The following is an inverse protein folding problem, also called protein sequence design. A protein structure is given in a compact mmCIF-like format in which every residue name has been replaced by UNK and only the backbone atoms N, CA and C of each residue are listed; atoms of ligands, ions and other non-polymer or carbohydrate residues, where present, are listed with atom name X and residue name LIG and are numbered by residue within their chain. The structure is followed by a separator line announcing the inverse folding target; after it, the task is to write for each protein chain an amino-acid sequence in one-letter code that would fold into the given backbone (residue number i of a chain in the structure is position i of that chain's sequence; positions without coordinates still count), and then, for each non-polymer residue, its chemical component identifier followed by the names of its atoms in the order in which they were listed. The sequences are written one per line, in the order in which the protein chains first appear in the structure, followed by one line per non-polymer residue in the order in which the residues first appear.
data_IF_350715707437
#
_entry.id   IF_350715707437
#
_cell.length_a   1.000
_cell.length_b   1.000
_cell.length_c   1.000
_cell.angle_alpha   90.00
_cell.angle_beta   90.00
_cell.angle_gamma   90.00
#
_symmetry.space_group_name_H-M   'P 1'
#
loop_
_entity.id
_entity.type
_entity.pdbx_description
1 polymer ?
#
# COMPACT_ATOMS: atom_id res chain seq x y z
N UNK A 1 -1.36 27.89 37.00
CA UNK A 1 -2.12 27.14 37.68
C UNK A 1 -2.23 26.08 37.56
N UNK A 2 -1.92 24.48 37.83
CA UNK A 2 -2.09 23.46 36.89
C UNK A 2 -3.32 22.53 37.93
N UNK A 3 -4.13 21.87 37.49
CA UNK A 3 -5.62 21.97 38.09
C UNK A 3 -5.66 20.50 38.84
N UNK A 4 -4.39 19.68 38.72
CA UNK A 4 -4.13 18.30 38.72
C UNK A 4 -4.37 17.85 40.18
N UNK A 5 -4.01 18.39 41.02
CA UNK A 5 -3.88 18.25 42.58
C UNK A 5 -4.44 17.62 43.85
N UNK A 6 -5.60 17.80 43.72
CA UNK A 6 -6.54 16.57 44.47
C UNK A 6 -7.57 15.79 44.10
N UNK A 7 -6.68 14.44 43.30
CA UNK A 7 -7.35 13.51 43.11
C UNK A 7 -7.34 12.12 43.86
N UNK A 8 -7.74 11.71 44.68
CA UNK A 8 -8.19 10.42 45.36
C UNK A 8 -7.64 9.24 45.05
N UNK A 9 -7.06 8.21 46.15
CA UNK A 9 -7.05 6.74 45.20
C UNK A 9 -7.72 6.49 44.35
N UNK A 10 -8.91 6.60 44.41
CA UNK A 10 -10.32 5.83 43.98
C UNK A 10 -10.12 6.43 42.79
N UNK A 11 -9.69 7.47 42.28
CA UNK A 11 -10.01 8.31 40.97
C UNK A 11 -8.75 7.04 40.23
N UNK A 12 -7.67 7.00 40.77
CA UNK A 12 -6.56 6.45 39.80
C UNK A 12 -6.85 5.07 39.14
N UNK A 13 -7.29 4.06 40.80
CA UNK A 13 -8.03 2.96 40.49
C UNK A 13 -9.10 2.78 39.48
N UNK A 14 -9.84 3.62 39.08
CA UNK A 14 -10.60 3.79 38.27
C UNK A 14 -10.33 4.13 37.19
N UNK A 15 -9.16 5.12 36.73
CA UNK A 15 -8.49 4.61 35.43
C UNK A 15 -7.37 4.18 35.25
N UNK A 16 -7.07 3.23 35.90
CA UNK A 16 -6.33 1.34 35.91
C UNK A 16 -7.22 0.77 35.62
N UNK A 17 -8.57 1.04 36.26
CA UNK A 17 -9.55 -0.28 35.87
C UNK A 17 -9.94 -0.15 34.24
N UNK A 18 -10.49 1.44 34.02
CA UNK A 18 -10.82 1.99 32.28
C UNK A 18 -9.71 1.79 31.77
N UNK A 19 -8.26 2.01 31.81
CA UNK A 19 -7.07 1.17 30.99
C UNK A 19 -6.88 -0.10 30.86
N UNK A 20 -6.96 -0.69 32.30
CA UNK A 20 -6.82 -2.33 31.71
C UNK A 20 -8.44 -2.89 30.74
N UNK A 21 -9.57 -2.55 30.69
CA UNK A 21 -10.29 -2.50 30.17
C UNK A 21 -10.54 -2.11 28.94
N UNK A 22 -9.40 -1.35 28.32
CA UNK A 22 -9.36 -1.12 27.18
C UNK A 22 -8.59 -1.88 26.21
N UNK A 23 -9.16 -2.39 25.11
CA UNK A 23 -8.29 -3.46 24.61
C UNK A 23 -7.17 -3.07 24.19
N UNK A 24 -5.76 -3.52 24.43
CA UNK A 24 -4.60 -3.61 24.36
C UNK A 24 -4.70 -3.17 22.44
N UNK A 25 -3.26 -1.89 22.43
CA UNK A 25 -3.51 -2.09 20.86
C UNK A 25 -3.01 -2.94 20.63
N UNK A 26 -2.35 -4.66 20.54
CA UNK A 26 -1.78 -5.45 19.88
C UNK A 26 -3.44 -6.53 20.67
N UNK A 27 -4.17 -6.33 20.69
CA UNK A 27 -5.80 -7.17 20.99
C UNK A 27 -6.35 -6.11 19.65
N UNK A 28 -6.36 -4.86 19.20
CA UNK A 28 -7.32 -4.76 18.49
C UNK A 28 -6.83 -4.94 17.38
N UNK A 29 -5.01 -5.16 17.00
CA UNK A 29 -4.85 -5.71 16.09
C UNK A 29 -5.03 -7.06 15.76
N UNK A 30 -5.51 -7.75 16.47
CA UNK A 30 -5.43 -9.64 16.69
C UNK A 30 -7.34 -9.67 16.07
N UNK A 31 -7.90 -8.57 16.45
CA UNK A 31 -9.47 -8.40 16.05
C UNK A 31 -9.27 -7.31 14.06
N UNK A 32 -8.61 -7.27 14.31
CA UNK A 32 -8.81 -6.84 12.90
C UNK A 32 -8.31 -7.96 12.11
N UNK A 33 -7.20 -8.74 12.23
CA UNK A 33 -7.06 -10.12 11.75
C UNK A 33 -7.82 -11.16 11.19
N UNK A 34 -8.69 -10.94 12.60
CA UNK A 34 -9.90 -11.57 12.27
C UNK A 34 -11.12 -11.22 10.81
N UNK A 35 -10.02 -10.20 10.34
CA UNK A 35 -11.41 -10.02 9.13
C UNK A 35 -10.91 -10.70 7.80
N UNK A 36 -12.14 -11.69 7.64
CA UNK A 36 -11.96 -12.78 6.73
C UNK A 36 -11.21 -12.60 4.91
N UNK A 37 -10.50 -13.41 5.12
CA UNK A 37 -9.19 -13.58 3.93
C UNK A 37 -9.69 -13.25 3.04
N UNK A 38 -10.95 -13.30 2.87
CA UNK A 38 -11.52 -12.93 1.38
C UNK A 38 -11.64 -11.44 1.03
N UNK A 39 -12.21 -10.35 2.08
CA UNK A 39 -12.04 -9.20 1.72
C UNK A 39 -10.95 -8.00 1.66
N UNK A 40 -9.83 -9.04 2.58
CA UNK A 40 -8.90 -8.28 1.99
C UNK A 40 -8.11 -8.84 0.51
N UNK A 41 -8.15 -10.14 0.34
CA UNK A 41 -8.20 -10.57 -0.80
C UNK A 41 -9.06 -9.79 -2.15
N UNK A 42 -9.93 -9.85 -1.94
CA UNK A 42 -10.55 -8.86 -2.92
C UNK A 42 -10.12 -7.46 -2.99
N UNK A 43 -9.68 -7.01 -1.72
CA UNK A 43 -9.31 -5.20 -1.81
C UNK A 43 -7.59 -5.28 -2.48
N UNK A 44 -6.81 -6.24 -2.24
CA UNK A 44 -5.65 -6.18 -3.21
C UNK A 44 -6.22 -6.56 -4.74
N UNK A 45 -6.72 -7.73 -4.85
CA UNK A 45 -6.79 -7.81 -6.55
C UNK A 45 -7.30 -6.62 -7.15
N UNK A 46 -8.58 -6.00 -6.42
CA UNK A 46 -8.68 -4.40 -7.05
C UNK A 46 -7.90 -3.42 -6.83
N UNK A 47 -6.91 -3.44 -6.46
CA UNK A 47 -5.53 -2.59 -6.18
C UNK A 47 -4.58 -3.03 -7.43
N UNK A 48 -4.46 -4.35 -7.74
CA UNK A 48 -3.97 -4.80 -8.97
C UNK A 48 -4.25 -4.70 -9.85
N UNK A 49 -5.33 -4.53 -10.06
CA UNK A 49 -6.10 -4.50 -10.99
C UNK A 49 -6.10 -2.56 -11.58
N UNK A 50 -5.92 -1.68 -10.34
CA UNK A 50 -5.75 -0.52 -10.88
C UNK A 50 -4.85 -0.18 -10.86
N UNK A 51 -3.25 -0.67 -10.63
CA UNK A 51 -2.41 -0.24 -10.84
C UNK A 51 -1.55 -1.02 -11.97
N UNK A 52 -2.18 -2.13 -12.35
CA UNK A 52 -2.09 -2.53 -14.16
C UNK A 52 -2.48 -1.29 -15.38
N UNK A 53 -3.95 -0.28 -14.68
CA UNK A 53 -4.42 0.99 -15.63
C UNK A 53 -3.46 1.70 -15.42
N UNK A 54 -2.24 2.07 -15.02
CA UNK A 54 -1.65 3.46 -14.82
C UNK A 54 -1.84 4.83 -14.78
N UNK A 55 -3.39 4.82 -14.12
CA UNK A 55 -3.94 5.95 -13.88
C UNK A 55 -3.81 6.18 -12.74
N UNK A 56 -3.37 7.32 -12.62
CA UNK A 56 -3.65 8.25 -11.41
C UNK A 56 -4.60 8.73 -10.63
N UNK A 57 -5.60 8.48 -11.29
CA UNK A 57 -7.20 9.10 -10.54
C UNK A 57 -7.52 7.78 -10.31
N UNK A 58 -7.83 6.80 -10.52
CA UNK A 58 -8.90 5.64 -10.04
C UNK A 58 -9.33 5.61 -8.61
N UNK A 59 -9.42 6.66 -8.22
CA UNK A 59 -9.83 6.67 -6.54
C UNK A 59 -11.16 5.29 -6.35
N UNK A 60 -10.48 4.99 -5.86
CA UNK A 60 -11.09 3.70 -5.54
C UNK A 60 -12.13 3.90 -4.20
N UNK A 61 -12.61 4.98 -3.67
CA UNK A 61 -13.81 5.31 -2.90
C UNK A 61 -14.64 6.15 -3.87
N UNK A 62 -14.50 6.58 -4.77
CA UNK A 62 -15.18 7.78 -5.09
C UNK A 62 -15.83 7.19 -6.89
N UNK A 63 -15.12 5.98 -7.37
CA UNK A 63 -15.82 5.38 -8.51
C UNK A 63 -15.99 3.68 -8.22
N UNK A 64 -15.03 3.13 -7.73
CA UNK A 64 -15.13 1.55 -6.99
C UNK A 64 -16.52 1.51 -6.16
N UNK A 65 -16.22 1.93 -4.65
CA UNK A 65 -16.90 1.40 -3.83
C UNK A 65 -18.27 1.79 -4.37
N UNK A 66 -18.86 2.91 -5.13
CA UNK A 66 -20.14 3.40 -5.78
C UNK A 66 -20.37 2.10 -7.18
N UNK A 67 -19.53 1.74 -7.68
CA UNK A 67 -19.76 0.84 -8.66
C UNK A 67 -20.10 -0.66 -8.09
N UNK A 68 -19.38 -1.20 -6.58
CA UNK A 68 -19.46 -2.76 -6.57
C UNK A 68 -20.78 -2.37 -5.74
N UNK A 69 -21.22 -1.00 -5.12
CA UNK A 69 -22.29 -1.17 -4.70
C UNK A 69 -23.80 -0.88 -5.24
N UNK A 70 -23.99 -0.26 -6.51
CA UNK A 70 -24.71 -0.65 -7.28
C UNK A 70 -24.86 -1.64 -8.06
N UNK A 71 -23.82 -3.01 -8.06
CA UNK A 71 -23.61 -4.41 -9.15
C UNK A 71 -24.29 -4.82 -7.47
N UNK A 72 -24.47 -4.60 -6.09
CA UNK A 72 -25.14 -5.41 -5.22
C UNK A 72 -26.29 -5.29 -5.17
N UNK A 73 -26.82 -4.27 -5.37
CA UNK A 73 -28.13 -3.42 -5.38
C UNK A 73 -28.74 -4.04 -6.15
N UNK A 74 -28.61 -3.80 -7.37
CA UNK A 74 -29.37 -3.64 -8.41
C UNK A 74 -29.36 -5.20 -9.27
N UNK A 75 -28.50 -6.30 -9.00
CA UNK A 75 -28.05 -7.56 -9.79
C UNK A 75 -28.17 -8.30 -8.73
N UNK A 76 -27.19 -7.99 -7.32
CA UNK A 76 -27.58 -9.19 -6.66
C UNK A 76 -28.91 -9.05 -5.82
N UNK A 77 -29.37 -7.83 -5.57
CA UNK A 77 -31.10 -7.47 -4.86
C UNK A 77 -30.72 -7.62 -3.54
N UNK A 78 -29.05 -7.56 -2.78
CA UNK A 78 -28.58 -7.91 -1.43
C UNK A 78 -28.73 -6.04 -0.58
N UNK A 79 -28.46 -6.01 0.72
CA UNK A 79 -28.33 -4.97 1.30
C UNK A 79 -26.26 -4.86 1.48
N UNK A 80 -25.87 -4.05 1.22
CA UNK A 80 -25.13 -3.72 1.08
C UNK A 80 -23.95 -3.17 2.22
N UNK A 81 -24.50 -2.72 3.07
CA UNK A 81 -24.04 -2.03 4.06
C UNK A 81 -23.00 -3.03 4.74
N UNK A 82 -22.92 -4.42 4.66
CA UNK A 82 -21.99 -5.83 5.40
C UNK A 82 -20.76 -6.26 4.50
N UNK A 83 -21.13 -5.95 2.98
CA UNK A 83 -20.08 -5.71 2.18
C UNK A 83 -18.73 -5.22 1.96
N UNK A 84 -19.50 -3.73 1.84
CA UNK A 84 -18.73 -2.13 1.42
C UNK A 84 -18.10 -1.95 2.67
N UNK A 85 -18.51 -1.58 3.68
CA UNK A 85 -17.83 -1.60 4.76
C UNK A 85 -15.93 -2.30 5.56
N UNK A 86 -16.29 -3.47 4.71
CA UNK A 86 -15.29 -4.75 4.76
C UNK A 86 -14.26 -4.53 3.79
N UNK A 87 -14.69 -4.18 2.99
CA UNK A 87 -13.46 -3.89 1.98
C UNK A 87 -12.67 -2.72 2.23
N UNK A 88 -11.43 -2.53 2.82
CA UNK A 88 -10.73 -1.04 3.13
C UNK A 88 -10.38 -0.56 1.48
N UNK A 89 -10.97 0.30 0.87
CA UNK A 89 -10.68 0.71 -0.32
C UNK A 89 -10.34 2.34 -0.50
N UNK A 90 -10.32 2.52 0.58
CA UNK A 90 -9.31 4.13 1.80
C UNK A 90 -8.07 4.30 0.63
N UNK A 91 -8.03 6.09 0.22
CA UNK A 91 -7.51 6.14 -0.75
C UNK A 91 -5.82 6.27 0.10
N UNK A 92 -5.85 6.50 1.65
CA UNK A 92 -4.55 6.22 2.24
C UNK A 92 -4.42 4.29 3.13
N UNK A 93 -5.58 3.45 2.37
CA UNK A 93 -5.20 2.13 1.96
C UNK A 93 -4.46 1.84 0.88
N UNK A 94 -4.70 2.33 0.01
CA UNK A 94 -5.10 2.22 -1.33
C UNK A 94 -2.74 2.39 -1.16
N UNK A 95 -2.29 4.05 -1.25
CA UNK A 95 -1.02 3.58 -1.28
C UNK A 95 -0.36 3.34 -0.08
N UNK A 96 -1.21 2.61 0.92
CA UNK A 96 0.17 1.77 1.44
C UNK A 96 0.03 0.18 1.11
N UNK A 97 -1.01 0.39 0.42
CA UNK A 97 -0.82 -1.71 -0.33
C UNK A 97 -0.05 -1.55 -1.22
N UNK A 98 -0.22 -0.32 -2.22
CA UNK A 98 0.49 -0.46 -3.08
C UNK A 98 2.03 -0.62 -2.95
N UNK A 99 2.77 0.50 -2.13
CA UNK A 99 3.41 0.19 -1.12
C UNK A 99 4.39 -1.32 -0.24
N UNK A 100 3.70 -1.80 0.23
CA UNK A 100 3.75 -3.19 0.53
C UNK A 100 3.53 -3.76 0.00
N UNK A 101 2.75 -4.07 -1.53
CA UNK A 101 2.82 -4.72 -2.87
C UNK A 101 4.59 -4.54 -3.35
N UNK A 102 4.87 -3.33 -3.45
CA UNK A 102 6.39 -3.13 -3.84
C UNK A 102 7.56 -3.45 -3.42
N UNK A 103 7.34 -3.39 -2.14
CA UNK A 103 8.22 -4.19 -0.89
C UNK A 103 8.38 -5.42 -1.00
N UNK A 104 7.39 -6.19 -1.40
CA UNK A 104 7.45 -7.62 -1.58
C UNK A 104 7.79 -7.97 -2.86
N UNK A 105 7.62 -7.08 -4.01
CA UNK A 105 7.94 -7.72 -5.42
C UNK A 105 10.19 -7.54 -4.88
N UNK A 106 10.22 -6.30 -4.16
CA UNK A 106 11.46 -5.96 -4.44
C UNK A 106 12.54 -6.77 -3.34
N UNK A 107 11.69 -7.25 -2.58
CA UNK A 107 12.17 -8.28 -1.68
C UNK A 107 12.50 -9.76 -2.06
N UNK A 108 11.42 -10.17 -2.97
CA UNK A 108 11.35 -11.01 -3.78
C UNK A 108 12.23 -11.67 -5.10
N UNK A 109 12.68 -10.42 -5.39
CA UNK A 109 13.60 -9.81 -6.35
C UNK A 109 14.79 -10.39 -5.84
N UNK A 110 15.14 -9.67 -4.98
CA UNK A 110 16.34 -8.99 -4.67
C UNK A 110 16.94 -10.74 -3.91
N UNK A 111 16.04 -10.78 -3.25
CA UNK A 111 16.23 -12.62 -2.84
C UNK A 111 16.43 -13.81 -3.76
N UNK A 112 15.74 -13.41 -5.12
CA UNK A 112 16.51 -14.49 -6.34
C UNK A 112 17.76 -13.63 -7.09
N UNK A 113 17.98 -12.47 -6.77
CA UNK A 113 19.06 -12.20 -7.81
C UNK A 113 20.57 -12.56 -7.15
N UNK A 114 20.31 -12.74 -5.14
CA UNK A 114 21.49 -13.08 -4.22
C UNK A 114 21.79 -14.85 -5.15
N UNK A 115 20.93 -15.37 -5.48
CA UNK A 115 21.18 -16.59 -5.81
C UNK A 115 22.10 -17.24 -7.45
N UNK A 116 21.07 -16.40 -8.09
CA UNK A 116 21.30 -15.96 -9.64
C UNK A 116 22.10 -15.36 -10.45
N UNK A 117 22.65 -15.83 -11.60
CA UNK A 117 23.44 -14.71 -12.37
C UNK A 117 22.40 -13.53 -13.22
N UNK A 118 23.13 -12.51 -12.88
CA UNK A 118 21.99 -11.57 -13.41
C UNK A 118 22.96 -10.45 -14.75
N UNK A 119 22.66 -9.95 -15.38
CA UNK A 119 23.13 -8.54 -16.03
C UNK A 119 22.34 -7.44 -15.51
N UNK A 120 23.22 -6.17 -15.50
CA UNK A 120 22.61 -4.79 -14.98
C UNK A 120 22.37 -3.87 -16.64
N UNK A 121 20.79 -3.55 -16.79
CA UNK A 121 21.17 -2.38 -18.14
C UNK A 121 21.25 -1.00 -17.49
N UNK A 122 21.38 -0.38 -17.83
CA UNK A 122 21.29 1.25 -17.57
C UNK A 122 20.73 1.69 -18.68
N UNK A 123 19.70 2.24 -18.75
CA UNK A 123 19.51 3.63 -20.02
C UNK A 123 18.66 4.82 -19.51
N UNK A 124 19.01 5.72 -20.14
CA UNK A 124 18.82 7.40 -20.49
C UNK A 124 17.30 7.74 -20.98
N UNK A 125 16.51 7.85 -20.06
CA UNK A 125 14.96 8.26 -20.61
C UNK A 125 14.67 9.83 -20.13
N UNK A 126 14.06 10.49 -21.37
CA UNK A 126 13.95 12.08 -20.99
C UNK A 126 12.11 12.24 -20.60
N UNK A 127 12.19 12.37 -19.68
CA UNK A 127 10.56 13.29 -19.04
C UNK A 127 10.13 14.49 -19.91
N UNK A 128 8.69 14.44 -20.25
CA UNK A 128 8.19 15.57 -20.60
C UNK A 128 8.54 17.34 -19.79
N UNK A 129 8.75 16.89 -18.56
CA UNK A 129 9.46 18.03 -17.86
C UNK A 129 10.79 18.91 -18.34
N UNK A 130 11.67 17.58 -19.62
CA UNK A 130 12.99 18.12 -19.86
C UNK A 130 14.08 17.83 -18.54
N UNK A 131 13.78 17.09 -17.42
CA UNK A 131 14.78 15.87 -17.22
C UNK A 131 14.68 14.48 -17.30
N UNK A 132 16.05 14.23 -16.80
CA UNK A 132 16.85 13.06 -17.41
C UNK A 132 16.50 12.31 -16.21
N UNK A 133 16.33 10.73 -17.17
CA UNK A 133 15.98 9.82 -15.72
C UNK A 133 16.72 9.08 -16.00
N UNK A 134 17.39 8.18 -15.29
CA UNK A 134 18.26 7.26 -15.32
C UNK A 134 17.47 5.63 -14.68
N UNK A 135 17.02 5.02 -15.86
CA UNK A 135 16.63 3.71 -15.60
C UNK A 135 17.70 2.29 -15.17
N UNK A 136 17.21 1.72 -13.95
CA UNK A 136 18.40 0.68 -14.41
C UNK A 136 17.50 -0.94 -14.29
N UNK A 137 17.68 -1.73 -15.13
CA UNK A 137 16.89 -2.45 -15.29
C UNK A 137 17.78 -3.89 -15.14
N UNK A 138 17.47 -5.32 -14.36
CA UNK A 138 18.20 -6.12 -14.32
C UNK A 138 17.47 -7.03 -15.23
N UNK A 139 18.77 -8.19 -15.69
CA UNK A 139 18.14 -8.94 -16.85
C UNK A 139 18.74 -10.36 -15.81
N UNK A 140 17.61 -11.19 -15.97
CA UNK A 140 18.34 -12.68 -15.25
C UNK A 140 17.74 -14.10 -15.65
N UNK A 141 17.60 -15.26 -15.91
CA UNK A 141 17.06 -16.37 -16.04
C UNK A 141 16.33 -16.94 -15.04
N UNK A 142 15.14 -17.25 -15.52
CA UNK A 142 13.91 -17.48 -14.37
C UNK A 142 13.15 -19.08 -15.28
N UNK A 143 12.67 -19.72 -14.76
CA UNK A 143 12.03 -21.09 -15.62
C UNK A 143 12.46 -21.05 -16.87
N UNK A 144 13.71 -21.28 -17.42
CA UNK A 144 14.20 -20.99 -18.37
C UNK A 144 14.04 -20.07 -19.47
N UNK A 145 13.93 -19.06 -19.09
CA UNK A 145 13.00 -17.81 -19.64
C UNK A 145 14.26 -16.31 -19.11
N UNK A 146 14.47 -15.57 -20.12
CA UNK A 146 14.85 -14.34 -19.59
C UNK A 146 13.69 -13.30 -19.28
N UNK A 147 14.22 -12.88 -18.16
CA UNK A 147 13.05 -12.15 -17.25
C UNK A 147 13.71 -10.91 -17.40
N UNK A 148 13.16 -9.53 -17.50
CA UNK A 148 13.88 -7.87 -17.44
C UNK A 148 12.95 -7.39 -16.30
N UNK A 149 13.29 -7.17 -15.32
CA UNK A 149 12.65 -5.73 -14.35
C UNK A 149 13.32 -4.44 -14.25
N UNK A 150 12.54 -3.56 -13.61
CA UNK A 150 12.99 -2.54 -13.38
C UNK A 150 13.21 -2.35 -11.75
N UNK A 151 14.81 -2.27 -12.12
CA UNK A 151 15.36 -2.13 -10.24
C UNK A 151 15.05 -1.14 -9.78
N UNK A 152 15.49 0.62 -10.29
CA UNK A 152 15.04 1.52 -10.02
C UNK A 152 15.08 2.45 -10.79
N UNK A 153 14.40 3.98 -11.08
CA UNK A 153 14.68 4.63 -11.69
C UNK A 153 14.71 5.70 -10.74
N UNK A 154 16.01 7.05 -11.43
CA UNK A 154 15.98 7.90 -10.76
C UNK A 154 16.91 9.85 -11.34
N UNK A 155 15.95 10.35 -11.11
CA UNK A 155 16.58 11.72 -11.50
C UNK A 155 17.83 11.70 -11.79
N UNK A 156 18.22 12.39 -12.88
CA UNK A 156 19.73 12.96 -12.99
C UNK A 156 19.70 14.62 -12.74
N UNK A 157 20.35 14.70 -11.70
CA UNK A 157 20.81 16.04 -11.39
C UNK A 157 21.41 16.81 -12.89
N UNK A 158 20.47 17.44 -13.54
CA UNK A 158 20.78 18.34 -14.27
C UNK A 158 21.77 19.55 -13.98
N UNK A 159 22.92 19.54 -13.22
CA UNK A 159 23.85 20.46 -13.28
C UNK A 159 23.90 21.52 -14.13
N UNK A 160 23.09 22.48 -14.47
CA UNK A 160 23.53 23.83 -14.39
C UNK A 160 24.36 24.31 -13.56
N UNK A 161 25.28 24.46 -13.67
CA UNK A 161 26.65 25.37 -12.73
C UNK A 161 26.15 26.18 -13.92
N UNK A 162 25.98 27.16 -13.22
CA UNK A 162 26.28 28.52 -13.79
C UNK A 162 27.70 28.87 -13.60
N UNK A 163 28.59 28.42 -14.65
CA UNK A 163 29.67 29.49 -14.88
C UNK A 163 29.47 30.84 -14.81
N UNK A 164 29.31 31.69 -14.25
CA UNK A 164 29.80 33.36 -14.34
C UNK A 164 30.96 33.37 -14.20
#
# INVERSE_FOLDING_TARGET
MHPDKNKNVAYFQNLEMKHNAQPSVSKLFSVAVNQDDDELRASYNIYLLIAQTGKPHINGETLILPAIKEVITTVLHKPTADVILKIPLSNNSVQRRIDEMAENIEESLCNHLKTSQFSIQLDESILPTNEALLLFFVRFTKDEKICQELLFARNLETGRRNHI
#
